data_IF_683604846569
#
_entry.id   IF_683604846569
#
_cell.length_a   1.000
_cell.length_b   1.000
_cell.length_c   1.000
_cell.angle_alpha   90.00
_cell.angle_beta   90.00
_cell.angle_gamma   90.00
#
_symmetry.space_group_name_H-M   'P 1'
#
loop_
_entity.id
_entity.type
_entity.pdbx_description
1 polymer ?
#
# COMPACT_ATOMS: atom_id res chain seq x y z
N UNK A 1 -27.36 3.19 7.86
CA UNK A 1 -26.09 2.53 7.39
C UNK A 1 -25.15 4.05 8.01
N UNK A 2 -24.05 3.46 8.39
CA UNK A 2 -23.16 4.49 8.32
C UNK A 2 -22.82 5.48 7.25
N UNK A 3 -22.76 7.07 7.33
CA UNK A 3 -22.12 7.68 6.35
C UNK A 3 -20.74 7.76 6.18
N UNK A 4 -20.67 7.85 4.85
CA UNK A 4 -18.99 8.24 4.48
C UNK A 4 -17.71 8.69 5.59
N UNK A 5 -18.35 9.66 5.76
CA UNK A 5 -17.46 10.95 6.74
C UNK A 5 -17.77 9.91 7.81
N UNK A 6 -19.03 9.33 8.62
CA UNK A 6 -18.95 8.68 10.04
C UNK A 6 -17.63 7.55 10.15
N UNK A 7 -17.54 7.22 8.83
CA UNK A 7 -16.54 5.50 8.42
C UNK A 7 -15.37 6.27 8.91
N UNK A 8 -15.26 7.30 7.86
CA UNK A 8 -13.80 8.12 8.44
C UNK A 8 -13.55 7.64 9.48
N UNK A 9 -13.78 8.76 9.35
CA UNK A 9 -13.85 9.16 11.61
C UNK A 9 -13.20 7.82 12.16
N UNK A 10 -14.36 6.87 11.98
CA UNK A 10 -14.21 6.04 12.89
C UNK A 10 -12.72 4.97 12.52
N UNK A 11 -12.15 5.35 11.18
CA UNK A 11 -11.05 4.84 10.76
C UNK A 11 -10.04 5.26 11.27
N UNK A 12 -9.92 6.44 11.27
CA UNK A 12 -9.24 7.24 11.88
C UNK A 12 -8.99 7.29 13.58
N UNK A 13 -10.02 7.48 13.97
CA UNK A 13 -10.26 6.80 15.91
C UNK A 13 -9.14 5.54 15.91
N UNK A 14 -9.47 4.43 14.98
CA UNK A 14 -8.66 3.20 15.20
C UNK A 14 -8.03 3.02 14.77
N UNK A 15 -7.34 3.88 13.83
CA UNK A 15 -5.60 4.00 13.60
C UNK A 15 -5.09 4.64 15.22
N UNK A 16 -5.45 6.19 15.29
CA UNK A 16 -5.03 6.81 16.40
C UNK A 16 -4.60 5.51 17.51
N UNK A 17 -5.67 4.78 17.98
CA UNK A 17 -5.85 3.57 19.15
C UNK A 17 -5.26 3.11 19.00
N UNK A 18 -4.91 2.28 17.54
CA UNK A 18 -3.70 1.58 17.19
C UNK A 18 -2.14 2.04 17.60
N UNK A 19 -1.81 2.96 17.04
CA UNK A 19 -0.17 3.50 16.94
C UNK A 19 -0.45 3.49 18.37
N UNK A 20 -1.23 4.29 19.55
CA UNK A 20 -0.88 4.85 20.92
C UNK A 20 -0.46 3.17 21.86
N UNK A 21 -0.59 2.11 21.00
CA UNK A 21 -0.54 0.67 21.72
C UNK A 21 0.92 0.29 21.92
N UNK A 22 1.67 0.96 20.48
CA UNK A 22 3.05 1.11 19.91
C UNK A 22 3.63 2.00 20.65
N UNK A 23 3.08 2.76 21.43
CA UNK A 23 3.30 4.26 21.81
C UNK A 23 3.96 5.39 21.05
N UNK A 24 2.97 5.44 20.20
CA UNK A 24 3.21 6.65 18.66
C UNK A 24 2.52 7.40 19.10
N UNK A 25 1.96 8.60 19.95
CA UNK A 25 1.23 9.57 20.02
C UNK A 25 0.00 10.29 18.87
N UNK A 26 -0.30 10.48 18.74
CA UNK A 26 -1.50 11.31 18.03
C UNK A 26 -0.49 12.53 17.49
N UNK A 27 0.15 13.40 17.76
CA UNK A 27 0.87 14.79 17.77
C UNK A 27 2.10 14.18 16.90
N UNK A 28 2.17 12.58 16.18
CA UNK A 28 2.80 12.07 15.30
C UNK A 28 2.58 11.58 14.18
N UNK A 29 1.03 11.48 14.12
CA UNK A 29 0.36 10.96 12.90
C UNK A 29 0.15 11.96 12.24
N UNK A 30 -0.04 11.77 11.08
CA UNK A 30 -0.77 13.11 9.95
C UNK A 30 -1.41 12.30 8.96
N UNK A 31 -2.81 13.05 9.03
CA UNK A 31 -4.31 12.27 8.24
C UNK A 31 -4.14 13.45 7.23
N UNK A 32 -3.64 12.95 6.01
CA UNK A 32 -3.94 13.87 4.78
C UNK A 32 -5.29 14.06 4.11
N UNK A 33 -6.31 13.70 4.22
CA UNK A 33 -7.45 13.72 4.11
C UNK A 33 -8.19 13.33 2.88
N UNK A 34 -7.46 12.22 2.03
CA UNK A 34 -7.82 11.87 0.67
C UNK A 34 -8.38 10.63 1.00
N UNK A 35 -9.94 10.46 0.60
CA UNK A 35 -10.33 9.94 0.21
C UNK A 35 -10.39 8.17 -0.49
N UNK A 36 -9.95 7.49 -0.56
CA UNK A 36 -9.95 6.21 -1.05
C UNK A 36 -11.10 5.92 -2.36
N UNK A 37 -12.42 6.50 -1.86
CA UNK A 37 -13.40 6.02 -2.67
C UNK A 37 -13.27 7.50 -3.85
N UNK A 38 -12.68 8.41 -3.20
CA UNK A 38 -12.56 9.71 -4.62
C UNK A 38 -11.49 9.23 -5.19
N UNK A 39 -10.67 9.05 -4.60
CA UNK A 39 -8.99 8.21 -5.32
C UNK A 39 -10.30 6.70 -6.79
N UNK A 40 -10.40 6.46 -6.50
CA UNK A 40 -10.97 5.41 -7.26
C UNK A 40 -11.73 5.70 -8.34
N UNK A 41 -12.50 6.63 -7.77
CA UNK A 41 -14.19 7.46 -8.68
C UNK A 41 -12.81 8.18 -9.88
N UNK A 42 -11.56 8.79 -9.35
CA UNK A 42 -10.96 9.86 -10.09
C UNK A 42 -10.41 8.88 -11.26
N UNK A 43 -9.93 7.55 -10.98
CA UNK A 43 -9.42 6.87 -11.49
C UNK A 43 -10.33 6.15 -12.82
N UNK A 44 -11.73 6.08 -12.72
CA UNK A 44 -12.74 5.80 -13.37
C UNK A 44 -12.89 6.95 -14.20
N UNK A 45 -13.07 7.82 -13.63
CA UNK A 45 -12.76 9.33 -14.61
C UNK A 45 -12.00 9.36 -15.68
N UNK A 46 -10.61 9.39 -14.92
CA UNK A 46 -9.72 9.16 -16.12
C UNK A 46 -9.41 8.14 -17.27
N UNK A 47 -10.31 7.23 -17.09
CA UNK A 47 -10.56 6.10 -18.33
C UNK A 47 -11.69 6.31 -18.83
N UNK A 48 -12.99 7.19 -18.25
CA UNK A 48 -13.89 7.13 -19.47
C UNK A 48 -14.06 8.72 -20.06
N UNK A 49 -13.63 9.62 -19.03
CA UNK A 49 -13.29 11.15 -19.90
C UNK A 49 -11.78 11.71 -20.14
N UNK A 50 -11.84 11.41 -21.44
CA UNK A 50 -10.13 11.58 -21.53
C UNK A 50 -10.13 13.50 -21.64
N UNK A 51 -11.34 13.76 -22.03
CA UNK A 51 -11.05 15.48 -21.79
C UNK A 51 -11.23 16.07 -20.35
N UNK A 52 -11.53 15.37 -19.72
CA UNK A 52 -11.09 15.18 -17.69
C UNK A 52 -9.66 15.02 -16.91
N UNK A 53 -8.61 14.28 -17.93
CA UNK A 53 -7.33 13.93 -17.45
C UNK A 53 -6.58 15.15 -16.56
N UNK A 54 -6.49 16.35 -17.92
CA UNK A 54 -5.73 17.55 -16.56
C UNK A 54 -6.36 17.62 -15.72
N UNK A 55 -7.51 17.73 -15.26
CA UNK A 55 -7.95 17.86 -13.86
C UNK A 55 -7.75 16.47 -12.87
N UNK A 56 -7.87 15.41 -13.42
CA UNK A 56 -7.98 14.47 -12.63
C UNK A 56 -6.35 14.08 -12.35
N UNK A 57 -5.64 14.21 -13.07
CA UNK A 57 -4.01 14.46 -12.86
C UNK A 57 -3.72 15.67 -11.89
N UNK A 58 -4.31 16.34 -12.39
CA UNK A 58 -4.04 17.65 -11.14
C UNK A 58 -4.01 17.06 -9.59
N UNK A 59 -5.74 16.83 -9.68
CA UNK A 59 -5.79 16.36 -8.08
C UNK A 59 -4.74 15.55 -7.63
N UNK A 60 -4.06 14.54 -7.82
CA UNK A 60 -3.15 13.55 -7.98
C UNK A 60 -1.99 14.22 -7.54
N UNK A 61 -1.62 14.93 -8.48
CA UNK A 61 -0.07 16.27 -8.32
C UNK A 61 -0.22 16.63 -6.90
N UNK A 62 -1.65 17.07 -6.53
CA UNK A 62 -1.94 17.90 -5.26
C UNK A 62 -1.62 17.28 -4.02
N UNK A 63 -2.45 15.67 -4.29
CA UNK A 63 -2.08 15.18 -3.51
C UNK A 63 -0.27 14.57 -2.84
N UNK A 64 0.08 14.49 -4.05
CA UNK A 64 2.19 14.15 -3.81
C UNK A 64 2.33 15.51 -3.59
N UNK A 65 2.12 16.78 -3.47
CA UNK A 65 2.79 17.54 -2.99
C UNK A 65 2.26 17.79 -1.48
N UNK A 66 1.36 17.38 -1.09
CA UNK A 66 1.04 17.08 0.30
C UNK A 66 1.51 16.36 1.04
N UNK A 67 1.84 14.94 0.58
CA UNK A 67 2.90 13.54 1.28
C UNK A 67 4.46 14.10 0.99
N UNK A 68 4.74 15.29 -0.14
CA UNK A 68 6.52 16.18 -0.14
C UNK A 68 6.31 17.45 0.91
N UNK A 69 4.85 17.89 0.99
CA UNK A 69 4.77 18.44 2.31
C UNK A 69 5.08 18.28 3.86
N UNK A 70 5.16 17.16 4.35
CA UNK A 70 5.11 16.48 5.09
C UNK A 70 6.48 15.51 5.14
N UNK A 71 6.84 15.12 4.67
CA UNK A 71 8.23 14.64 4.56
C UNK A 71 9.21 15.11 4.73
N UNK A 72 9.29 17.06 3.99
CA UNK A 72 10.04 18.11 4.30
C UNK A 72 9.64 18.62 5.48
N UNK A 73 8.59 18.41 5.89
CA UNK A 73 8.49 19.23 7.21
C UNK A 73 9.34 18.42 8.40
N UNK A 74 9.08 16.90 8.57
CA UNK A 74 9.46 15.79 8.89
C UNK A 74 11.10 15.67 8.98
N UNK A 75 11.77 16.03 7.66
CA UNK A 75 13.13 15.40 7.53
C UNK A 75 13.52 14.11 8.36
N UNK A 76 12.68 13.24 7.54
CA UNK A 76 13.32 11.71 7.88
C UNK A 76 14.55 11.35 6.96
N UNK A 77 15.26 10.44 7.90
CA UNK A 77 16.59 10.02 7.60
C UNK A 77 16.25 8.63 6.43
N UNK A 78 15.32 7.70 7.17
CA UNK A 78 14.62 6.53 6.30
C UNK A 78 13.07 6.77 6.34
N UNK A 79 12.65 6.09 5.32
CA UNK A 79 10.77 6.45 4.95
C UNK A 79 10.42 4.91 4.09
N UNK A 80 9.56 4.49 5.27
CA UNK A 80 9.17 3.11 4.34
C UNK A 80 7.67 3.45 3.42
N UNK A 81 7.62 2.54 2.76
CA UNK A 81 6.78 2.67 1.81
C UNK A 81 5.75 1.24 1.50
N UNK A 82 4.46 1.62 0.83
CA UNK A 82 4.10 -0.08 0.59
C UNK A 82 5.14 -0.62 -0.92
N UNK A 83 4.95 -1.65 -1.17
CA UNK A 83 5.90 -1.67 -2.31
C UNK A 83 5.09 -1.77 -3.84
N UNK A 84 5.41 -1.68 -4.60
CA UNK A 84 5.44 -1.49 -5.91
C UNK A 84 4.62 -2.67 -6.17
N UNK A 85 3.85 -2.96 -6.61
CA UNK A 85 3.25 -4.73 -7.01
C UNK A 85 1.89 -4.90 -7.69
N UNK A 86 1.27 -4.05 -8.05
CA UNK A 86 0.62 -4.11 -8.71
C UNK A 86 -0.70 -4.95 -8.01
N UNK A 87 -0.63 -4.67 -6.47
CA UNK A 87 -1.89 -5.15 -5.40
C UNK A 87 -3.08 -3.98 -5.15
N UNK A 88 -2.72 -3.29 -4.91
CA UNK A 88 -3.52 -2.18 -4.48
C UNK A 88 -3.46 -0.96 -5.54
N UNK A 89 -4.31 -0.33 -6.19
CA UNK A 89 -3.90 0.90 -7.01
C UNK A 89 -3.83 2.31 -5.95
N UNK A 90 -4.30 2.26 -4.72
CA UNK A 90 -3.67 3.34 -4.00
C UNK A 90 -2.49 3.20 -3.43
N UNK A 91 -1.98 1.87 -2.94
CA UNK A 91 -0.69 1.23 -2.33
C UNK A 91 0.30 2.02 -3.58
N UNK A 92 0.07 1.14 -4.31
CA UNK A 92 1.18 1.84 -5.98
C UNK A 92 0.88 3.52 -6.12
N UNK A 93 -0.17 3.98 -5.72
CA UNK A 93 -0.02 5.74 -5.93
C UNK A 93 0.48 6.24 -4.88
N UNK A 94 0.59 5.71 -3.76
CA UNK A 94 1.14 5.98 -2.29
C UNK A 94 2.65 5.85 -2.25
N UNK A 95 2.80 4.67 -3.12
CA UNK A 95 4.67 4.75 -3.65
C UNK A 95 5.08 5.61 -3.97
N UNK A 96 4.22 6.23 -5.81
CA UNK A 96 4.44 7.04 -6.35
C UNK A 96 4.46 8.28 -5.80
N UNK A 97 3.89 8.87 -4.88
CA UNK A 97 4.09 10.36 -4.25
C UNK A 97 5.17 10.28 -3.25
N UNK A 98 5.39 9.10 -2.38
CA UNK A 98 6.31 9.13 -1.63
C UNK A 98 8.15 9.20 -2.42
N UNK A 99 7.81 8.63 -3.43
CA UNK A 99 8.83 8.37 -4.37
C UNK A 99 9.59 9.92 -5.11
N UNK A 100 8.08 10.94 -5.57
CA UNK A 100 8.00 11.68 -6.05
C UNK A 100 9.10 12.46 -5.13
N UNK A 101 8.28 12.68 -3.60
CA UNK A 101 8.67 13.92 -2.94
C UNK A 101 10.11 13.22 -2.28
N UNK A 102 10.65 12.65 -2.51
CA UNK A 102 11.87 12.19 -1.96
C UNK A 102 13.19 12.74 -2.00
N UNK A 103 13.92 13.52 -1.25
CA UNK A 103 16.03 13.76 -1.80
C UNK A 103 15.90 12.61 -2.06
N UNK A 104 17.15 12.82 -3.01
CA UNK A 104 18.19 11.86 -3.56
C UNK A 104 19.11 10.67 -1.63
N UNK A 105 19.29 11.59 -0.89
CA UNK A 105 19.91 11.33 0.12
C UNK A 105 19.19 10.31 1.26
N UNK A 106 18.02 10.38 1.22
CA UNK A 106 16.91 9.77 1.82
C UNK A 106 17.01 8.55 1.53
N UNK A 107 16.74 7.44 2.28
CA UNK A 107 16.59 6.09 2.15
C UNK A 107 14.97 5.65 2.06
N UNK A 108 14.94 5.06 0.91
CA UNK A 108 13.37 4.74 0.60
C UNK A 108 12.93 3.36 0.85
N UNK A 109 12.68 2.69 1.36
CA UNK A 109 12.17 1.14 1.72
C UNK A 109 10.64 0.81 1.27
N UNK A 110 10.45 -0.20 0.72
CA UNK A 110 9.31 -0.88 0.49
C UNK A 110 8.93 -1.97 1.11
N UNK A 111 7.78 -1.92 1.55
CA UNK A 111 7.30 -3.07 2.65
C UNK A 111 5.97 -3.49 1.27
N UNK A 112 6.13 -5.23 1.19
CA UNK A 112 5.21 -5.86 0.57
C UNK A 112 3.83 -5.82 1.30
N UNK A 113 2.58 -5.98 0.56
CA UNK A 113 1.63 -5.89 1.36
C UNK A 113 0.95 -7.17 0.70
N UNK A 114 0.29 -7.91 2.34
CA UNK A 114 -0.26 -9.04 2.06
C UNK A 114 -1.55 -9.04 0.90
N UNK A 115 -1.12 -9.46 -0.31
CA UNK A 115 -2.04 -9.46 -1.44
C UNK A 115 -2.44 -11.07 -1.78
N UNK A 116 -4.20 -10.74 -1.96
CA UNK A 116 -4.85 -12.01 -1.69
C UNK A 116 -4.79 -12.83 -2.91
N UNK A 117 -4.20 -12.75 -4.27
CA UNK A 117 -4.30 -13.52 -5.49
C UNK A 117 -2.77 -13.82 -6.04
N UNK A 118 -1.83 -13.14 -5.28
CA UNK A 118 -0.30 -13.63 -5.83
C UNK A 118 0.58 -13.33 -4.83
N UNK A 119 0.51 -12.59 -4.01
CA UNK A 119 1.61 -12.55 -3.45
C UNK A 119 1.77 -13.06 -2.16
N UNK A 120 1.09 -14.11 -1.35
CA UNK A 120 0.74 -14.33 -0.14
C UNK A 120 1.77 -15.28 0.07
N UNK A 121 2.43 -16.09 -1.18
CA UNK A 121 3.74 -17.10 -0.95
C UNK A 121 4.92 -16.61 -1.03
N UNK A 122 4.68 -15.40 -1.55
CA UNK A 122 6.44 -14.60 -2.11
C UNK A 122 5.87 -12.99 -1.98
N UNK A 123 6.64 -12.77 -0.77
CA UNK A 123 6.66 -11.24 -0.36
C UNK A 123 7.38 -10.43 -1.54
N UNK A 124 8.71 -10.75 -2.13
CA UNK A 124 9.38 -10.52 -3.55
C UNK A 124 9.61 -11.38 -4.01
N UNK A 125 9.71 -10.95 -5.86
CA UNK A 125 9.50 -11.86 -6.47
C UNK A 125 11.25 -12.53 -6.24
N UNK A 126 11.20 -13.73 -6.39
CA UNK A 126 12.49 -14.37 -6.93
C UNK A 126 14.08 -13.62 -7.35
N UNK A 127 13.12 -13.35 -8.52
CA UNK A 127 14.32 -12.86 -8.97
C UNK A 127 14.36 -11.04 -8.38
N UNK A 128 13.93 -10.78 -7.41
CA UNK A 128 14.72 -9.68 -7.21
C UNK A 128 16.17 -9.63 -6.58
N UNK A 129 17.24 -8.65 -7.30
CA UNK A 129 18.06 -8.54 -7.18
C UNK A 129 18.83 -7.73 -5.68
N UNK A 130 18.00 -6.57 -5.57
CA UNK A 130 18.10 -6.20 -4.21
C UNK A 130 17.91 -7.36 -2.88
N UNK A 131 18.97 -6.47 -1.88
CA UNK A 131 18.63 -7.23 -0.47
C UNK A 131 17.28 -7.12 -0.20
N UNK A 132 17.00 -8.11 0.32
CA UNK A 132 15.66 -8.25 1.18
C UNK A 132 16.04 -8.43 2.39
N UNK A 133 15.15 -7.72 3.54
CA UNK A 133 15.79 -7.71 5.12
C UNK A 133 14.47 -8.36 5.53
N UNK A 134 14.48 -9.14 6.63
CA UNK A 134 13.80 -10.08 7.12
C UNK A 134 13.46 -9.39 8.63
N UNK A 135 12.61 -9.21 9.22
CA UNK A 135 12.66 -8.82 10.70
C UNK A 135 11.23 -9.91 11.28
N UNK A 136 11.88 -10.57 12.66
CA UNK A 136 11.19 -11.44 12.97
C UNK A 136 10.74 -11.05 14.29
N UNK A 137 9.53 -10.37 14.87
CA UNK A 137 9.02 -10.00 16.00
C UNK A 137 9.39 -11.09 16.81
N UNK A 138 9.12 -10.41 18.24
CA UNK A 138 9.33 -11.15 19.66
C UNK A 138 8.32 -11.76 19.41
N UNK A 139 8.12 -12.13 21.24
CA UNK A 139 6.57 -12.65 21.36
C UNK A 139 6.00 -11.20 22.19
N UNK A 140 6.71 -10.55 22.53
CA UNK A 140 5.97 -9.12 22.92
C UNK A 140 5.60 -8.30 22.06
N UNK A 141 6.53 -8.01 20.94
CA UNK A 141 5.81 -7.38 19.65
C UNK A 141 5.01 -7.83 19.14
N UNK A 142 4.64 -9.32 18.93
CA UNK A 142 3.83 -10.12 18.31
C UNK A 142 2.25 -9.85 18.98
N UNK A 143 2.24 -9.56 20.21
CA UNK A 143 0.86 -9.49 21.34
C UNK A 143 1.19 -7.81 21.02
N UNK A 144 1.60 -7.18 21.18
CA UNK A 144 1.94 -5.39 20.64
C UNK A 144 0.92 -5.80 19.04
N UNK A 145 1.11 -6.16 17.97
CA UNK A 145 0.56 -6.29 16.58
C UNK A 145 -0.55 -6.83 16.84
N UNK A 146 -1.32 -8.01 17.59
CA UNK A 146 -2.69 -8.48 17.73
C UNK A 146 -3.59 -7.26 18.62
N UNK A 147 -2.94 -6.61 19.43
CA UNK A 147 -3.12 -5.65 19.84
C UNK A 147 -4.16 -4.64 19.45
N UNK A 148 -3.37 -4.07 18.02
CA UNK A 148 -3.43 -3.55 17.15
C UNK A 148 -4.48 -3.93 15.92
N UNK A 149 -4.25 -5.12 15.74
CA UNK A 149 -5.77 -5.64 14.90
C UNK A 149 -6.50 -6.07 15.69
N UNK A 150 -6.27 -5.69 17.12
CA UNK A 150 -8.30 -6.02 17.49
C UNK A 150 -8.69 -4.26 17.65
N UNK A 151 -8.32 -3.36 17.53
CA UNK A 151 -8.70 -1.92 17.09
C UNK A 151 -9.42 -1.76 16.14
N UNK A 152 -8.75 -2.04 14.57
CA UNK A 152 -9.77 -2.43 13.64
C UNK A 152 -10.51 -2.84 13.46
N UNK A 153 -11.94 -2.70 14.21
CA UNK A 153 -13.24 -3.22 13.82
C UNK A 153 -13.93 -3.24 12.66
N UNK A 154 -13.59 -1.94 11.94
CA UNK A 154 -14.47 -1.62 10.77
C UNK A 154 -13.55 -2.78 9.46
N UNK A 155 -12.50 -3.34 9.97
CA UNK A 155 -11.75 -4.07 8.97
C UNK A 155 -11.75 -5.62 9.31
N UNK A 156 -12.50 -5.72 10.37
CA UNK A 156 -12.33 -7.61 10.74
C UNK A 156 -12.94 -8.80 9.95
N UNK A 157 -13.65 -8.00 8.84
CA UNK A 157 -14.26 -8.78 7.70
C UNK A 157 -13.14 -9.24 6.81
N UNK A 158 -12.02 -8.16 6.31
CA UNK A 158 -10.78 -7.87 5.73
C UNK A 158 -9.89 -9.14 6.24
N UNK A 159 -9.68 -8.70 7.52
CA UNK A 159 -9.14 -9.49 8.48
C UNK A 159 -9.61 -10.65 8.31
N UNK A 160 -10.94 -11.55 8.71
CA UNK A 160 -11.11 -12.36 8.20
C UNK A 160 -10.99 -13.52 6.92
N UNK A 161 -10.99 -12.74 6.17
CA UNK A 161 -10.68 -13.43 5.00
C UNK A 161 -9.34 -13.29 4.36
N UNK A 162 -8.58 -12.59 4.96
CA UNK A 162 -6.85 -12.75 4.77
C UNK A 162 -6.57 -13.90 5.70
N UNK A 163 -6.92 -14.15 6.83
CA UNK A 163 -6.35 -15.31 7.64
C UNK A 163 -7.34 -16.78 7.13
N UNK A 164 -8.22 -16.97 6.36
CA UNK A 164 -9.10 -17.78 5.84
C UNK A 164 -8.15 -18.12 4.40
N UNK A 165 -7.43 -17.28 3.54
CA UNK A 165 -6.91 -17.71 2.51
C UNK A 165 -5.25 -17.86 2.88
N UNK A 166 -4.44 -17.31 3.55
CA UNK A 166 -3.37 -17.51 4.88
C UNK A 166 -3.47 -19.06 4.72
N UNK A 167 -4.47 -19.80 5.62
CA UNK A 167 -4.79 -20.93 6.36
C UNK A 167 -4.88 -21.96 4.93
N UNK A 168 -5.29 -21.29 3.47
CA UNK A 168 -5.72 -22.29 2.79
C UNK A 168 -4.55 -22.79 1.86
N UNK A 169 -3.89 -21.36 1.62
CA UNK A 169 -2.17 -21.96 1.29
C UNK A 169 -1.27 -22.25 2.21
N UNK A 170 -1.38 -22.42 4.02
CA UNK A 170 -0.49 -23.35 4.67
C UNK A 170 -1.20 -24.64 4.10
N UNK A 171 -2.57 -24.98 3.91
CA UNK A 171 -3.06 -26.35 3.50
C UNK A 171 -1.97 -27.14 2.08
N UNK A 172 -1.85 -25.78 0.76
CA UNK A 172 -1.25 -26.45 0.65
C UNK A 172 0.23 -26.75 0.14
N UNK A 173 1.37 -25.76 1.18
CA UNK A 173 2.08 -25.67 1.69
C UNK A 173 2.84 -27.08 2.61
N UNK A 174 1.59 -27.27 3.49
CA UNK A 174 2.19 -28.49 4.40
C UNK A 174 2.24 -29.76 3.39
N UNK A 175 1.37 -29.96 1.93
CA UNK A 175 1.75 -30.94 1.21
C UNK A 175 2.85 -30.84 1.31
N UNK A 176 3.66 -29.77 0.65
CA UNK A 176 5.19 -29.96 0.26
C UNK A 176 6.08 -29.86 1.07
N UNK A 177 5.88 -30.37 2.13
CA UNK A 177 6.36 -30.59 3.66
C UNK A 177 7.19 -29.77 4.33
N UNK A 178 6.97 -28.38 4.34
CA UNK A 178 6.85 -27.43 4.82
C UNK A 178 5.79 -26.33 6.06
N UNK A 179 5.81 -26.59 6.95
CA UNK A 179 4.94 -26.26 8.29
C UNK A 179 5.03 -24.61 7.92
N UNK A 180 3.98 -23.90 7.80
CA UNK A 180 4.11 -22.60 7.56
C UNK A 180 2.54 -22.01 8.91
N UNK A 181 2.89 -21.50 9.38
CA UNK A 181 1.89 -21.03 10.22
C UNK A 181 1.56 -19.73 10.20
N UNK A 182 -0.20 -19.20 10.09
CA UNK A 182 -0.21 -18.05 10.23
C UNK A 182 0.32 -16.89 11.30
N UNK A 183 0.54 -17.33 12.05
CA UNK A 183 1.20 -16.62 13.38
C UNK A 183 2.95 -16.23 13.05
N UNK A 184 3.35 -17.22 12.18
CA UNK A 184 5.06 -17.17 11.55
C UNK A 184 4.83 -16.38 10.26
N UNK A 185 3.81 -16.15 9.56
CA UNK A 185 4.00 -15.18 8.28
C UNK A 185 3.72 -13.70 8.90
N UNK A 186 2.78 -13.76 9.91
CA UNK A 186 2.31 -12.29 10.40
C UNK A 186 3.54 -11.74 11.29
N UNK A 187 4.10 -12.52 12.13
CA UNK A 187 5.46 -12.62 13.02
C UNK A 187 6.99 -12.18 12.40
N UNK A 188 6.74 -12.36 10.85
CA UNK A 188 7.33 -12.08 10.28
C UNK A 188 7.34 -11.02 9.10
N UNK A 189 7.92 -10.04 9.14
CA UNK A 189 8.06 -8.85 8.15
C UNK A 189 9.51 -8.43 7.64
N UNK A 190 9.38 -8.34 5.94
CA UNK A 190 9.86 -8.21 4.62
C UNK A 190 9.88 -6.95 4.06
N UNK A 191 11.37 -6.29 3.88
CA UNK A 191 11.37 -5.09 3.44
C UNK A 191 13.03 -5.13 2.28
N UNK A 192 12.37 -3.84 1.57
CA UNK A 192 13.96 -3.69 0.98
C UNK A 192 14.07 -2.55 0.28
N UNK A 193 15.14 -1.98 -0.46
CA UNK A 193 15.53 -0.88 -0.38
C UNK A 193 14.60 -0.61 -1.94
N UNK A 194 14.15 0.30 -1.89
CA UNK A 194 13.30 0.75 -3.71
C UNK A 194 14.31 0.50 -4.63
N UNK A 195 14.13 0.32 -5.45
CA UNK A 195 15.21 0.40 -6.85
C UNK A 195 15.62 1.42 -7.49
N UNK A 196 16.90 2.20 -7.57
CA UNK A 196 17.14 3.47 -8.19
C UNK A 196 16.45 3.64 -9.73
N UNK A 197 16.95 2.54 -10.25
CA UNK A 197 16.40 2.23 -11.86
C UNK A 197 14.58 2.10 -11.87
N UNK A 198 13.72 2.06 -10.99
CA UNK A 198 12.54 0.76 -10.93
C UNK A 198 11.72 2.42 -12.23
N UNK A 199 11.33 1.29 -12.82
CA UNK A 199 10.49 2.01 -14.44
C UNK A 199 8.68 1.94 -13.80
N UNK A 200 8.34 3.07 -12.96
CA UNK A 200 6.94 3.14 -13.17
C UNK A 200 6.01 3.10 -14.06
N UNK A 201 6.43 3.16 -15.19
CA UNK A 201 5.67 3.28 -16.37
C UNK A 201 5.34 1.91 -16.82
N UNK A 202 5.99 0.81 -16.67
CA UNK A 202 5.57 -0.31 -16.48
C UNK A 202 5.03 -1.23 -15.06
N UNK A 203 4.11 -1.79 -15.88
CA UNK A 203 3.11 -2.89 -15.01
C UNK A 203 4.12 -4.15 -14.33
N UNK A 204 4.06 -3.95 -12.88
CA UNK A 204 4.54 -5.19 -12.05
C UNK A 204 4.53 -6.51 -12.37
N UNK A 205 3.32 -6.53 -13.64
CA UNK A 205 2.92 -7.98 -13.74
C UNK A 205 3.13 -7.36 -15.41
N UNK A 206 3.53 -8.86 -16.46
CA UNK A 206 3.55 -9.23 -17.34
C UNK A 206 2.31 -8.63 -18.37
N UNK A 207 1.18 -8.67 -17.94
CA UNK A 207 -0.49 -8.26 -18.09
C UNK A 207 -1.01 -7.66 -17.27
N UNK A 208 -1.80 -6.64 -17.93
CA UNK A 208 -2.38 -5.49 -17.34
C UNK A 208 -3.52 -6.15 -16.50
N UNK A 209 -4.08 -7.51 -16.74
CA UNK A 209 -5.15 -7.86 -15.70
C UNK A 209 -5.11 -8.50 -14.71
N UNK A 210 -3.80 -8.57 -14.63
CA UNK A 210 -2.83 -9.59 -13.08
C UNK A 210 -2.44 -8.53 -12.34
N UNK A 211 -2.47 -7.43 -12.76
CA UNK A 211 -2.52 -6.29 -11.29
C UNK A 211 -4.28 -5.70 -11.11
N UNK A 212 -4.56 -5.30 -10.06
CA UNK A 212 -5.28 -5.13 -9.37
C UNK A 212 -6.64 -6.35 -8.83
N UNK A 213 -6.67 -7.34 -8.76
CA UNK A 213 -7.12 -8.19 -8.88
C UNK A 213 -8.48 -8.28 -8.05
N UNK A 214 -9.95 -7.94 -9.01
CA UNK A 214 -10.98 -7.74 -7.76
C UNK A 214 -11.05 -6.59 -7.54
N UNK A 215 -10.34 -6.00 -7.24
CA UNK A 215 -10.36 -4.16 -7.57
C UNK A 215 -11.28 -3.30 -8.65
N UNK A 216 -12.35 -2.71 -8.49
CA UNK A 216 -14.29 -2.36 -9.11
C UNK A 216 -14.26 -1.11 -8.53
N UNK A 217 -14.73 -0.22 -9.17
CA UNK A 217 -15.79 1.07 -9.10
C UNK A 217 -16.47 1.26 -10.18
N UNK A 218 -17.75 1.48 -9.33
CA UNK A 218 -18.48 1.58 -10.76
C UNK A 218 -18.64 0.74 -11.58
N UNK A 219 -18.65 -1.00 -11.56
CA UNK A 219 -18.64 -1.67 -12.73
C UNK A 219 -17.46 -1.53 -13.26
N UNK A 220 -16.71 -0.80 -13.30
CA UNK A 220 -14.71 -0.64 -13.95
C UNK A 220 -14.15 -1.34 -13.30
N UNK A 221 -13.52 -2.37 -13.96
CA UNK A 221 -12.37 -2.79 -13.24
C UNK A 221 -10.81 -1.78 -13.88
N UNK A 222 -10.22 -1.85 -12.38
CA UNK A 222 -8.78 -1.12 -12.39
C UNK A 222 -7.99 -1.61 -13.19
N UNK A 223 -7.35 -0.70 -13.82
CA UNK A 223 -6.37 -1.28 -15.12
C UNK A 223 -5.15 -0.65 -14.91
N UNK A 224 -3.73 -0.88 -14.88
CA UNK A 224 -2.55 0.00 -14.57
C UNK A 224 -2.21 0.94 -15.34
N UNK A 225 -2.83 -0.07 -17.08
CA UNK A 225 -2.19 0.96 -18.35
C UNK A 225 -3.25 2.39 -18.61
N UNK A 226 -3.93 1.90 -18.22
CA UNK A 226 -5.20 3.49 -18.56
C UNK A 226 -5.41 3.98 -17.17
N UNK A 227 -5.33 3.49 -15.59
CA UNK A 227 -5.55 4.54 -14.99
C UNK A 227 -4.46 4.68 -13.60
N UNK A 228 -3.74 3.88 -13.52
CA UNK A 228 -2.33 4.03 -12.66
C UNK A 228 -0.98 4.63 -13.51
N UNK A 229 -0.82 4.07 -14.79
CA UNK A 229 0.61 4.59 -15.29
C UNK A 229 0.34 6.01 -15.69
N UNK A 230 -0.95 6.04 -16.07
CA UNK A 230 -0.69 8.11 -16.26
C UNK A 230 -0.58 9.12 -15.31
N UNK A 231 -1.31 8.46 -14.12
CA UNK A 231 -0.91 9.21 -12.65
C UNK A 231 0.29 9.35 -12.35
N UNK A 232 0.96 7.95 -12.25
CA UNK A 232 2.10 7.42 -11.72
C UNK A 232 3.37 8.47 -12.69
N UNK A 233 3.15 8.61 -13.72
CA UNK A 233 3.84 8.91 -14.91
C UNK A 233 3.47 10.86 -14.56
N UNK A 234 2.25 11.83 -14.30
CA UNK A 234 2.12 12.93 -13.89
C UNK A 234 2.75 13.21 -12.85
N UNK A 235 2.85 12.17 -11.52
CA UNK A 235 3.34 12.35 -10.07
C UNK A 235 4.80 12.80 -10.67
N UNK A 236 4.81 11.56 -10.66
CA UNK A 236 7.17 11.33 -10.70
C UNK A 236 7.75 12.37 -12.08
N UNK A 237 6.35 13.21 -12.99
CA UNK A 237 7.31 13.62 -13.87
C UNK A 237 8.12 15.35 -13.18
N UNK A 238 7.60 15.21 -12.47
CA UNK A 238 8.87 16.96 -11.46
C UNK A 238 9.94 16.34 -10.95
N UNK A 239 10.16 15.17 -10.95
CA UNK A 239 11.64 14.72 -10.58
C UNK A 239 12.49 15.06 -11.57
N UNK A 240 12.16 15.14 -12.87
CA UNK A 240 13.20 15.33 -13.98
C UNK A 240 13.24 16.26 -14.37
N UNK A 241 12.94 17.78 -14.09
CA UNK A 241 12.69 19.21 -14.24
C UNK A 241 13.72 19.80 -13.19
#
# INVERSE_FOLDING_TARGET
>A
GMSQAEYARLRRDETIRAMAIEGVGEDRLRFLGHSEVAIYKALVRLAREPRSAHEVLQMFRDMAAHVGAEIRAYRPDVVFTLAWQGGHPVHDLVHCMVRAALPAEVALYEVPEYELAYTILLRFPPWRKAPVHKIRLTTEEMEIKRQMFEVYRTQSEGLKRFRSLVSACQAVAALGGKRFGFEEYVATEEFGPVPADRDYSRSPHVMDFLDYIGDDCDGMPIRFSRMVAPVASAILARQRA
#
